data_IF_915821764246
#
_entry.id   IF_915821764246
#
_cell.length_a   1.000
_cell.length_b   1.000
_cell.length_c   1.000
_cell.angle_alpha   90.00
_cell.angle_beta   90.00
_cell.angle_gamma   90.00
#
_symmetry.space_group_name_H-M   'P 1'
#
loop_
_entity.id
_entity.type
_entity.pdbx_description
1 polymer ?
#
# COMPACT_ATOMS: atom_id res chain seq x y z
N UNK A 1 -12.17 -1.22 12.95
CA UNK A 1 -13.14 -0.38 11.63
C UNK A 1 -14.05 0.13 11.95
N UNK A 2 -14.82 0.88 11.16
CA UNK A 2 -16.27 1.84 11.32
C UNK A 2 -17.52 1.16 10.79
N UNK A 3 -18.57 1.26 11.32
CA UNK A 3 -19.38 0.09 10.57
C UNK A 3 -19.92 0.76 9.36
N UNK A 4 -19.57 2.13 8.90
CA UNK A 4 -19.45 1.85 7.22
C UNK A 4 -18.55 1.54 6.23
N UNK A 5 -17.48 0.74 6.86
CA UNK A 5 -16.26 0.42 5.79
C UNK A 5 -16.68 -0.82 5.68
N UNK A 6 -17.57 -1.69 7.40
CA UNK A 6 -17.90 -3.04 6.77
C UNK A 6 -18.98 -3.35 5.80
N UNK A 7 -19.65 -2.24 6.00
CA UNK A 7 -21.04 -2.03 4.95
C UNK A 7 -20.48 -2.24 3.58
N UNK A 8 -19.66 -1.09 3.47
CA UNK A 8 -18.96 -0.79 1.93
C UNK A 8 -18.19 -2.04 1.63
N UNK A 9 -17.63 -3.09 2.86
CA UNK A 9 -16.64 -4.42 2.38
C UNK A 9 -17.44 -5.19 1.60
N UNK A 10 -18.64 -5.46 2.43
CA UNK A 10 -19.67 -6.82 1.98
C UNK A 10 -20.51 -6.38 0.98
N UNK A 11 -20.83 -4.91 0.51
CA UNK A 11 -21.08 -4.50 -1.13
C UNK A 11 -19.75 -5.13 -1.99
N UNK A 12 -18.72 -5.01 -1.38
CA UNK A 12 -17.82 -5.10 -2.83
C UNK A 12 -17.74 -6.68 -3.27
N UNK A 13 -18.03 -7.04 -2.01
CA UNK A 13 -17.56 -8.60 -2.37
C UNK A 13 -18.93 -9.70 -2.94
N UNK A 14 -20.37 -8.66 -2.67
CA UNK A 14 -21.24 -9.21 -3.19
C UNK A 14 -21.29 -8.64 -4.76
N UNK A 15 -21.40 -7.59 -5.29
CA UNK A 15 -20.90 -7.41 -6.48
C UNK A 15 -19.74 -7.78 -7.24
N UNK A 16 -18.64 -8.48 -6.74
CA UNK A 16 -17.66 -9.41 -6.76
C UNK A 16 -17.97 -10.55 -7.57
N UNK A 17 -19.10 -11.51 -6.61
CA UNK A 17 -19.70 -12.29 -7.22
C UNK A 17 -20.52 -11.91 -7.94
N UNK A 18 -21.33 -11.25 -7.96
CA UNK A 18 -22.47 -10.94 -8.78
C UNK A 18 -21.86 -11.00 -10.01
N UNK A 19 -20.46 -10.65 -10.39
CA UNK A 19 -20.12 -10.37 -11.69
C UNK A 19 -19.43 -11.24 -11.97
N UNK A 20 -19.42 -12.35 -11.08
CA UNK A 20 -18.86 -13.85 -11.70
C UNK A 20 -19.78 -14.36 -12.25
N UNK A 21 -20.73 -14.47 -11.53
CA UNK A 21 -21.81 -14.61 -11.89
C UNK A 21 -22.69 -14.53 -13.20
N UNK A 22 -22.38 -13.75 -13.13
CA UNK A 22 -23.18 -13.07 -14.83
C UNK A 22 -22.17 -13.65 -16.36
N UNK A 23 -21.04 -13.65 -15.36
CA UNK A 23 -19.40 -14.06 -16.36
C UNK A 23 -19.78 -15.27 -16.32
N UNK A 24 -20.41 -15.88 -16.13
CA UNK A 24 -20.64 -17.70 -15.89
C UNK A 24 -22.20 -18.10 -16.72
N UNK A 25 -22.99 -17.12 -16.20
CA UNK A 25 -24.59 -17.28 -16.74
C UNK A 25 -24.23 -16.44 -18.55
N UNK A 26 -23.49 -15.62 -19.01
CA UNK A 26 -23.10 -15.30 -20.47
C UNK A 26 -22.08 -15.82 -21.22
N UNK A 27 -21.31 -16.96 -20.31
CA UNK A 27 -20.70 -17.88 -21.21
C UNK A 27 -21.73 -19.05 -21.27
N UNK A 28 -22.37 -19.80 -19.79
CA UNK A 28 -23.37 -20.49 -20.48
C UNK A 28 -24.27 -20.50 -21.75
N UNK A 29 -24.63 -19.15 -21.48
CA UNK A 29 -25.82 -18.56 -22.69
C UNK A 29 -25.07 -18.87 -24.19
N UNK A 30 -23.69 -18.29 -24.32
CA UNK A 30 -22.84 -18.20 -25.53
C UNK A 30 -22.52 -19.90 -26.01
N UNK A 31 -22.61 -20.77 -25.22
CA UNK A 31 -22.30 -22.15 -25.48
C UNK A 31 -23.73 -22.61 -25.90
N UNK A 32 -24.56 -22.47 -25.32
CA UNK A 32 -25.98 -23.32 -25.37
C UNK A 32 -26.11 -22.68 -26.80
N UNK A 33 -26.01 -21.45 -27.20
CA UNK A 33 -26.12 -20.46 -28.84
C UNK A 33 -25.55 -21.60 -29.74
N UNK A 34 -26.75 -22.15 -30.68
CA UNK A 34 -25.86 -22.76 -32.16
C UNK A 34 -25.75 -21.92 -32.94
N UNK A 35 -26.35 -20.34 -32.86
CA UNK A 35 -26.37 -19.45 -33.82
C UNK A 35 -24.84 -19.52 -34.25
N UNK A 36 -24.32 -19.01 -32.97
CA UNK A 36 -22.76 -18.61 -32.90
C UNK A 36 -21.60 -19.45 -32.81
N UNK A 37 -21.19 -19.69 -34.19
CA UNK A 37 -19.87 -20.43 -34.59
C UNK A 37 -18.89 -20.37 -33.51
N UNK A 38 -18.15 -21.68 -33.47
CA UNK A 38 -16.82 -21.37 -32.80
C UNK A 38 -15.82 -20.69 -32.44
N UNK A 39 -15.78 -20.41 -33.75
CA UNK A 39 -14.83 -18.79 -33.94
C UNK A 39 -15.63 -17.45 -33.17
N UNK A 40 -16.97 -17.63 -33.57
CA UNK A 40 -17.58 -16.08 -32.77
C UNK A 40 -17.82 -16.51 -31.12
N UNK A 41 -17.61 -18.17 -30.81
CA UNK A 41 -17.26 -17.97 -29.14
C UNK A 41 -15.52 -17.98 -28.40
N UNK A 42 -15.15 -18.33 -29.31
CA UNK A 42 -13.62 -17.82 -28.79
C UNK A 42 -13.47 -16.34 -29.51
N UNK A 43 -13.97 -15.69 -29.79
CA UNK A 43 -13.38 -14.19 -29.67
C UNK A 43 -14.26 -13.71 -28.63
N UNK A 44 -15.43 -14.16 -28.20
CA UNK A 44 -16.72 -13.11 -27.19
C UNK A 44 -16.04 -13.51 -26.04
N UNK A 45 -15.64 -15.19 -25.59
CA UNK A 45 -14.22 -15.43 -24.54
C UNK A 45 -13.20 -14.47 -24.48
N UNK A 46 -12.43 -14.06 -25.43
CA UNK A 46 -11.42 -13.40 -25.08
C UNK A 46 -11.87 -11.67 -24.98
N UNK A 47 -12.58 -11.55 -25.56
CA UNK A 47 -12.95 -10.20 -25.02
C UNK A 47 -13.85 -9.80 -23.54
N UNK A 48 -14.34 -11.04 -22.85
CA UNK A 48 -14.86 -10.81 -22.10
C UNK A 48 -14.18 -11.05 -20.99
N UNK A 49 -12.64 -11.75 -21.22
CA UNK A 49 -11.87 -11.50 -20.47
C UNK A 49 -10.84 -10.40 -20.37
N UNK A 50 -10.65 -9.71 -21.68
CA UNK A 50 -9.84 -8.59 -21.99
C UNK A 50 -9.82 -7.31 -21.01
N UNK A 51 -11.74 -7.07 -21.49
CA UNK A 51 -12.54 -5.87 -21.05
C UNK A 51 -11.76 -5.50 -19.30
N UNK A 52 -11.87 -6.63 -18.04
CA UNK A 52 -11.33 -6.01 -17.10
C UNK A 52 -9.94 -5.36 -17.32
N UNK A 53 -9.13 -6.01 -17.57
CA UNK A 53 -7.69 -5.50 -18.13
C UNK A 53 -8.24 -4.29 -18.84
N UNK A 54 -8.65 -3.82 -19.97
CA UNK A 54 -8.60 -2.60 -20.71
C UNK A 54 -9.37 -1.39 -19.10
N UNK A 55 -10.28 -1.62 -18.32
CA UNK A 55 -10.36 -1.01 -17.40
C UNK A 55 -9.33 -0.56 -16.65
N UNK A 56 -8.56 -1.47 -16.17
CA UNK A 56 -7.24 -1.33 -15.22
C UNK A 56 -6.00 -0.26 -16.33
N UNK A 57 -5.70 -1.00 -17.50
CA UNK A 57 -4.95 -0.13 -18.45
C UNK A 57 -5.69 1.36 -18.01
N UNK A 58 -6.46 1.67 -18.72
CA UNK A 58 -7.18 3.11 -19.09
C UNK A 58 -7.47 3.95 -17.37
N UNK A 59 -6.83 3.51 -16.29
CA UNK A 59 -6.87 3.53 -14.69
C UNK A 59 -5.17 3.62 -14.88
N UNK A 60 -4.19 3.13 -15.35
CA UNK A 60 -3.00 3.40 -15.25
C UNK A 60 -2.88 4.25 -15.92
N UNK A 61 -3.12 4.51 -17.62
CA UNK A 61 -2.50 5.57 -18.23
C UNK A 61 -3.13 6.62 -17.76
N UNK A 62 -4.10 7.02 -17.33
CA UNK A 62 -4.75 8.31 -16.51
C UNK A 62 -4.11 8.69 -15.52
N UNK A 63 -3.85 7.87 -14.50
CA UNK A 63 -3.49 8.10 -13.56
C UNK A 63 -1.84 7.52 -12.69
N UNK A 64 -1.16 7.09 -13.64
CA UNK A 64 -0.06 6.60 -13.45
C UNK A 64 1.31 7.32 -12.67
N UNK A 65 1.09 8.47 -13.38
CA UNK A 65 2.08 9.71 -12.86
C UNK A 65 2.14 10.44 -11.87
N UNK A 66 0.61 10.04 -11.66
CA UNK A 66 0.20 10.53 -9.72
C UNK A 66 0.56 9.75 -8.62
N UNK A 67 0.52 8.34 -9.53
CA UNK A 67 0.79 7.31 -8.62
C UNK A 67 2.32 7.48 -7.75
N UNK A 68 3.20 7.61 -9.14
CA UNK A 68 4.74 8.04 -8.64
C UNK A 68 5.21 9.26 -7.85
N UNK A 69 4.41 10.44 -7.96
CA UNK A 69 4.57 11.28 -7.13
C UNK A 69 3.92 11.29 -5.90
N UNK A 70 2.73 10.08 -5.65
CA UNK A 70 2.17 10.16 -4.16
C UNK A 70 3.40 9.26 -3.20
N UNK A 71 3.90 8.11 -4.25
CA UNK A 71 4.96 7.23 -3.53
C UNK A 71 6.14 7.84 -3.05
N UNK A 72 6.58 8.62 -4.01
CA UNK A 72 7.46 9.70 -3.79
C UNK A 72 7.53 10.62 -2.13
N UNK A 73 6.52 11.21 -2.23
CA UNK A 73 5.87 12.18 -1.10
C UNK A 73 5.59 11.17 0.15
N UNK A 74 5.59 10.04 0.09
CA UNK A 74 4.81 9.12 1.04
C UNK A 74 6.36 8.65 1.89
N UNK A 75 7.15 8.65 1.03
CA UNK A 75 8.37 7.84 1.08
C UNK A 75 9.22 9.30 1.97
N UNK A 76 9.12 10.19 1.05
CA UNK A 76 10.08 11.49 1.96
C UNK A 76 9.41 12.11 3.34
N UNK A 77 7.81 11.73 3.41
CA UNK A 77 7.23 11.46 5.17
C UNK A 77 7.64 11.05 5.41
N UNK A 78 7.91 9.65 5.44
CA UNK A 78 8.51 8.54 6.73
C UNK A 78 9.69 8.77 6.77
N UNK A 79 10.76 9.23 5.86
CA UNK A 79 11.93 9.93 6.50
C UNK A 79 12.22 10.74 6.88
N UNK A 80 11.02 11.83 6.65
CA UNK A 80 11.21 13.16 7.90
C UNK A 80 10.51 12.64 8.87
N UNK A 81 9.66 11.80 9.55
CA UNK A 81 9.37 10.77 10.63
C UNK A 81 10.35 10.32 11.40
N UNK A 82 10.80 9.31 10.45
CA UNK A 82 12.13 8.58 11.32
C UNK A 82 12.93 9.38 12.03
N UNK A 83 13.49 10.58 11.17
CA UNK A 83 14.56 11.42 11.66
C UNK A 83 14.16 12.01 12.68
N UNK A 84 13.05 12.66 12.98
CA UNK A 84 12.10 13.19 14.11
C UNK A 84 12.41 12.35 15.15
N UNK A 85 11.98 10.74 15.03
CA UNK A 85 12.03 10.09 16.13
C UNK A 85 13.42 9.90 16.66
N UNK A 86 14.56 9.40 15.72
CA UNK A 86 15.91 9.71 16.04
C UNK A 86 16.28 10.85 16.82
N UNK A 87 15.78 12.07 16.12
CA UNK A 87 16.65 13.32 16.91
C UNK A 87 16.03 13.17 18.38
N UNK A 88 14.48 13.20 18.16
CA UNK A 88 14.10 13.36 19.84
C UNK A 88 14.92 12.11 20.85
N UNK A 89 15.35 10.70 20.19
CA UNK A 89 15.68 10.05 21.16
C UNK A 89 17.45 10.45 21.21
N UNK A 90 18.13 10.85 20.11
CA UNK A 90 19.38 11.26 20.50
C UNK A 90 19.66 12.55 21.65
N UNK A 91 18.70 13.62 21.96
CA UNK A 91 18.33 14.43 23.03
C UNK A 91 18.18 14.11 24.09
N UNK A 92 17.40 12.51 24.41
CA UNK A 92 16.85 12.00 25.58
C UNK A 92 18.04 10.86 26.32
N UNK A 93 19.23 11.05 25.09
CA UNK A 93 19.82 9.52 25.66
C UNK A 93 21.03 10.41 25.80
N UNK A 94 21.46 12.06 25.34
CA UNK A 94 22.50 12.99 26.10
C UNK A 94 22.03 13.55 27.31
N UNK A 95 20.65 13.61 27.51
CA UNK A 95 20.03 13.89 28.67
C UNK A 95 20.46 13.12 29.93
N UNK A 96 20.14 11.96 29.67
CA UNK A 96 20.63 10.65 30.44
C UNK A 96 22.33 10.63 30.44
N UNK A 97 22.95 10.63 30.05
CA UNK A 97 24.79 10.50 29.86
C UNK A 97 24.61 11.78 31.06
N UNK A 98 24.28 12.97 30.42
CA UNK A 98 24.69 14.39 31.58
C UNK A 98 24.17 14.02 33.24
N UNK A 99 23.16 13.36 33.19
CA UNK A 99 22.71 13.26 34.71
C UNK A 99 23.64 12.11 35.63
N UNK A 100 23.77 10.87 34.87
CA UNK A 100 24.64 9.82 34.78
C UNK A 100 26.16 10.43 35.35
N UNK A 101 26.26 11.97 34.10
CA UNK A 101 27.69 12.40 34.88
C UNK A 101 27.61 13.48 36.07
N UNK A 102 26.64 13.94 36.00
CA UNK A 102 26.48 14.19 37.62
C UNK A 102 26.28 13.84 38.57
N UNK A 103 25.87 12.36 38.76
CA UNK A 103 25.83 11.95 39.90
C UNK A 103 27.51 10.96 40.31
N UNK A 104 27.92 11.01 38.97
CA UNK A 104 29.89 10.64 39.23
C UNK A 104 29.65 9.41 39.18
N UNK A 105 28.40 8.68 38.47
CA UNK A 105 28.62 7.56 37.77
C UNK A 105 29.28 6.87 36.80
N UNK A 106 29.70 7.94 36.50
CA UNK A 106 30.47 7.59 34.27
C UNK A 106 31.79 8.83 34.48
N UNK A 107 32.76 8.42 34.24
CA UNK A 107 33.87 9.34 34.00
C UNK A 107 34.02 10.26 33.00
N UNK A 108 34.70 11.00 32.41
CA UNK A 108 34.79 12.71 31.90
C UNK A 108 34.96 11.35 30.56
N UNK A 109 35.86 10.61 30.26
CA UNK A 109 36.36 10.04 29.22
C UNK A 109 35.12 9.19 28.62
N UNK A 110 34.33 8.58 29.35
CA UNK A 110 33.49 7.93 29.45
C UNK A 110 32.02 8.26 28.95
N UNK A 111 31.88 9.63 29.59
CA UNK A 111 30.98 10.18 28.65
C UNK A 111 31.16 10.84 27.84
N UNK A 112 32.24 11.43 27.16
CA UNK A 112 32.67 11.74 25.81
C UNK A 112 32.36 10.91 24.59
N UNK A 113 32.94 9.44 25.12
CA UNK A 113 32.83 8.48 23.96
C UNK A 113 31.27 8.22 23.93
N UNK A 114 30.63 8.24 24.95
CA UNK A 114 29.21 7.49 24.62
C UNK A 114 28.10 8.74 23.95
N UNK A 115 28.94 10.20 24.24
CA UNK A 115 28.12 10.93 23.73
C UNK A 115 28.46 11.24 22.39
N UNK A 116 29.58 10.88 22.16
CA UNK A 116 30.13 11.35 20.17
C UNK A 116 29.06 9.85 19.67
N UNK A 117 28.77 8.38 20.18
CA UNK A 117 27.98 7.25 19.87
C UNK A 117 26.32 7.93 19.79
N UNK A 118 26.03 8.29 20.48
CA UNK A 118 24.59 9.11 21.14
C UNK A 118 24.39 10.08 19.11
N UNK A 119 25.65 10.93 19.35
CA UNK A 119 25.05 12.08 17.90
C UNK A 119 25.57 11.55 16.26
N UNK A 120 26.26 10.22 16.52
CA UNK A 120 26.41 9.63 14.81
C UNK A 120 25.29 8.49 14.99
#
# INVERSE_FOLDING_TARGET
MTFMTFLLDVMIVFVFIMWFWLLITVMGDLFRRDDVGGFGKVLWVIFLVMLPYLGVFAYLLTQGGSMAQRNIAQADKARDQLRSIVGFSAADEIEKLDRLKAAGNITADEYTRLRARALG
#
